data_IF_331094094939
#
_entry.id   IF_331094094939
#
_cell.length_a   1.000
_cell.length_b   1.000
_cell.length_c   1.000
_cell.angle_alpha   90.00
_cell.angle_beta   90.00
_cell.angle_gamma   90.00
#
_symmetry.space_group_name_H-M   'P 1'
#
loop_
_entity.id
_entity.type
_entity.pdbx_description
1 polymer ?
#
# COMPACT_ATOMS: atom_id res chain seq x y z
N UNK A 1 9.28 12.90 -13.11
CA UNK A 1 8.70 13.71 -12.50
C UNK A 1 7.88 13.28 -11.10
N UNK A 2 8.84 13.54 -10.20
CA UNK A 2 8.10 12.48 -9.09
C UNK A 2 6.97 13.50 -8.49
N UNK A 3 5.96 13.18 -8.33
CA UNK A 3 4.31 14.15 -7.62
C UNK A 3 4.79 14.09 -6.38
N UNK A 4 4.53 15.26 -5.92
CA UNK A 4 3.93 15.85 -4.37
C UNK A 4 3.47 14.55 -3.79
N UNK A 5 4.23 13.60 -2.73
CA UNK A 5 3.41 12.47 -1.58
C UNK A 5 1.76 13.05 -1.61
N UNK A 6 0.67 12.10 -2.00
CA UNK A 6 -0.65 12.66 -1.20
C UNK A 6 -1.19 11.56 -0.56
N UNK A 7 -2.12 11.66 0.33
CA UNK A 7 -2.83 10.96 1.42
C UNK A 7 -4.32 10.84 1.30
N UNK A 8 -4.71 11.55 0.25
CA UNK A 8 -6.24 11.76 0.50
C UNK A 8 -6.43 11.02 -1.58
N UNK A 9 -7.13 10.25 -1.64
CA UNK A 9 -8.10 10.43 -3.02
C UNK A 9 -9.21 10.11 -3.13
N UNK A 10 -9.43 11.02 -4.76
CA UNK A 10 -11.03 11.18 -4.77
C UNK A 10 -11.67 9.00 -5.16
N UNK A 11 -12.64 9.49 -4.95
CA UNK A 11 -13.95 7.90 -4.63
C UNK A 11 -13.36 7.11 -5.93
N UNK A 12 -13.37 7.97 -7.21
CA UNK A 12 -12.81 7.35 -8.70
C UNK A 12 -11.09 7.07 -9.18
N UNK A 13 -10.58 7.51 -8.65
CA UNK A 13 -9.07 7.45 -8.22
C UNK A 13 -8.91 6.03 -8.79
N UNK A 14 -8.06 5.74 -10.49
CA UNK A 14 -8.11 4.54 -10.98
C UNK A 14 -7.49 3.66 -10.66
N UNK A 15 -6.55 4.01 -9.91
CA UNK A 15 -5.39 3.30 -9.28
C UNK A 15 -4.51 4.13 -8.82
N UNK A 16 -4.27 3.44 -6.94
CA UNK A 16 -3.00 4.18 -6.49
C UNK A 16 -1.83 3.38 -6.68
N UNK A 17 -0.83 4.26 -6.19
CA UNK A 17 0.56 3.64 -6.45
C UNK A 17 1.36 4.32 -5.01
N UNK A 18 2.25 3.30 -4.44
CA UNK A 18 3.37 3.22 -3.53
C UNK A 18 4.53 3.23 -3.87
N UNK A 19 5.44 3.43 -3.55
CA UNK A 19 6.78 3.52 -4.05
C UNK A 19 7.51 3.82 -2.65
N UNK A 20 8.36 2.72 -2.85
CA UNK A 20 9.56 3.13 -1.48
C UNK A 20 11.13 3.00 -1.61
N UNK A 21 11.78 3.58 -1.58
CA UNK A 21 13.49 3.44 -1.23
C UNK A 21 14.18 2.54 -0.87
N UNK A 22 14.77 1.56 -1.30
CA UNK A 22 15.35 0.71 -0.96
C UNK A 22 16.36 0.48 -0.10
N UNK A 23 16.69 1.53 0.89
CA UNK A 23 18.47 2.12 1.04
C UNK A 23 18.85 1.00 2.42
N UNK A 24 19.99 0.51 2.02
CA UNK A 24 20.78 -0.60 3.03
C UNK A 24 19.85 -2.17 3.58
N UNK A 25 18.82 -2.27 2.37
CA UNK A 25 18.17 -4.08 2.37
C UNK A 25 18.92 -4.99 1.96
N UNK A 26 19.36 -6.03 2.29
CA UNK A 26 19.86 -7.07 1.94
C UNK A 26 19.38 -7.64 0.74
N UNK A 27 20.15 -7.79 -0.54
CA UNK A 27 19.69 -8.20 -1.37
C UNK A 27 18.70 -9.79 -1.49
N UNK A 28 18.91 -10.59 -0.31
CA UNK A 28 18.15 -11.86 -0.39
C UNK A 28 16.80 -11.55 0.42
N UNK A 29 16.43 -10.61 1.09
CA UNK A 29 15.12 -10.26 1.68
C UNK A 29 14.25 -9.83 0.63
N UNK A 30 13.29 -10.04 1.36
CA UNK A 30 11.53 -10.49 0.76
C UNK A 30 10.80 -8.89 1.16
N UNK A 31 10.28 -8.39 0.62
CA UNK A 31 9.78 -7.17 0.84
C UNK A 31 8.18 -7.79 0.50
N UNK A 32 7.50 -7.19 1.63
CA UNK A 32 6.18 -7.03 1.37
C UNK A 32 4.92 -5.82 1.57
N UNK A 33 4.16 -5.63 0.17
CA UNK A 33 3.65 -4.49 0.50
C UNK A 33 2.31 -5.18 1.06
N UNK A 34 1.08 -4.43 2.37
CA UNK A 34 -0.51 -5.41 2.35
C UNK A 34 -1.03 -3.93 2.42
N UNK A 35 -2.35 -3.93 0.96
CA UNK A 35 -2.96 -2.70 1.60
C UNK A 35 -4.19 -3.72 2.49
N UNK A 36 -4.55 -2.32 3.42
CA UNK A 36 -5.45 -2.96 4.40
C UNK A 36 -6.57 -1.79 4.51
N UNK A 37 -7.87 -2.31 4.73
CA UNK A 37 -8.44 -0.91 4.92
C UNK A 37 -8.78 -0.98 6.52
N UNK A 38 -8.57 0.11 6.89
CA UNK A 38 -8.57 0.05 8.17
C UNK A 38 -10.11 0.65 9.16
N UNK A 39 -10.57 0.94 8.23
CA UNK A 39 -11.73 1.20 8.53
C UNK A 39 -13.00 1.91 7.49
N UNK A 40 -13.78 0.93 6.79
CA UNK A 40 -15.01 1.86 5.35
C UNK A 40 -16.29 1.88 5.80
N UNK A 41 -16.32 1.78 7.36
CA UNK A 41 -17.72 2.34 7.62
C UNK A 41 -18.68 1.09 7.26
N UNK A 42 -18.60 -0.37 7.59
CA UNK A 42 -19.13 -1.51 7.46
C UNK A 42 -19.56 -2.05 6.10
N UNK A 43 -18.30 -1.85 5.47
CA UNK A 43 -18.07 -2.61 3.86
C UNK A 43 -17.49 -3.02 4.03
N UNK A 44 -16.26 -3.35 5.13
CA UNK A 44 -15.57 -4.85 5.48
C UNK A 44 -15.82 -4.75 6.82
N UNK A 45 -14.93 -5.65 7.56
CA UNK A 45 -14.19 -5.70 8.64
C UNK A 45 -12.99 -4.94 9.21
N UNK A 46 -12.94 -4.52 9.85
CA UNK A 46 -12.14 -3.42 11.01
C UNK A 46 -10.61 -4.14 10.30
N UNK A 47 -9.61 -3.20 9.90
CA UNK A 47 -8.55 -4.11 9.58
C UNK A 47 -8.39 -5.00 8.76
N UNK A 48 -8.72 -4.75 7.64
CA UNK A 48 -9.34 -5.88 6.45
C UNK A 48 -8.28 -6.14 5.25
N UNK A 49 -7.09 -6.60 5.31
CA UNK A 49 -6.32 -6.91 4.47
C UNK A 49 -7.32 -7.05 3.28
N UNK A 50 -6.86 -6.54 2.07
CA UNK A 50 -7.36 -6.30 0.84
C UNK A 50 -6.95 -6.69 0.12
N UNK A 51 -5.52 -6.18 -0.42
CA UNK A 51 -4.72 -7.29 -0.91
C UNK A 51 -3.00 -7.54 -0.37
N UNK A 52 -2.16 -8.37 -1.09
CA UNK A 52 -0.87 -8.95 -0.65
C UNK A 52 0.34 -8.83 -1.55
N UNK A 53 1.39 -8.15 -1.89
CA UNK A 53 2.37 -8.18 -2.74
C UNK A 53 3.72 -8.46 -2.11
N UNK A 54 4.43 -9.33 -2.64
CA UNK A 54 5.54 -9.74 -2.28
C UNK A 54 6.48 -9.24 -3.20
N UNK A 55 7.85 -9.03 -3.12
CA UNK A 55 8.78 -8.35 -3.81
C UNK A 55 9.78 -8.90 -3.16
N UNK A 56 10.95 -9.75 -4.22
CA UNK A 56 12.35 -9.95 -3.88
C UNK A 56 12.85 -8.97 -4.30
N UNK A 57 14.07 -8.49 -3.15
CA UNK A 57 14.53 -7.23 -3.17
C UNK A 57 15.76 -7.31 -3.58
N UNK A 58 16.35 -8.27 -4.45
CA UNK A 58 17.53 -8.58 -5.60
C UNK A 58 18.71 -7.56 -5.42
N UNK A 59 18.77 -7.00 -6.84
CA UNK A 59 19.76 -6.26 -7.06
C UNK A 59 18.65 -4.48 -7.06
N UNK A 60 17.55 -4.67 -7.23
CA UNK A 60 16.88 -3.00 -6.96
C UNK A 60 16.68 -2.40 -5.94
N UNK A 61 16.92 -1.01 -6.31
CA UNK A 61 16.93 0.26 -5.14
C UNK A 61 15.28 0.61 -5.20
N UNK A 62 14.27 0.20 -5.21
CA UNK A 62 13.26 0.55 -5.83
C UNK A 62 12.15 -0.77 -5.50
N UNK A 63 11.44 -0.58 -4.57
CA UNK A 63 9.90 -1.62 -4.42
C UNK A 63 8.83 -0.75 -5.01
N UNK A 64 7.66 -1.00 -5.77
CA UNK A 64 6.52 -0.10 -6.22
C UNK A 64 5.34 -1.27 -5.69
N UNK A 65 4.05 -1.17 -5.45
CA UNK A 65 2.85 -1.69 -5.55
C UNK A 65 1.96 -0.67 -5.53
N UNK A 66 0.80 -1.29 -5.98
CA UNK A 66 0.02 -0.63 -6.73
C UNK A 66 -1.41 -1.54 -6.22
N UNK A 67 -2.70 -0.46 -6.19
CA UNK A 67 -3.87 -1.40 -6.06
C UNK A 67 -5.15 -0.66 -6.68
N UNK A 68 -5.79 -1.24 -7.80
CA UNK A 68 -6.81 -0.82 -8.87
C UNK A 68 -7.94 -0.61 -8.25
N UNK A 69 -8.83 0.34 -8.35
CA UNK A 69 -9.86 0.56 -8.18
C UNK A 69 -11.02 -0.83 -8.00
N UNK A 70 -11.45 -0.96 -6.81
CA UNK A 70 -12.76 -1.83 -6.92
C UNK A 70 -14.07 -1.89 -8.24
N UNK A 71 -15.10 -2.33 -8.51
CA UNK A 71 -15.47 -2.09 -9.21
C UNK A 71 -16.96 -1.03 -8.99
N UNK A 72 -17.18 -0.96 -7.52
CA UNK A 72 -18.15 -0.54 -7.31
C UNK A 72 -17.72 1.32 -6.81
N UNK A 73 -16.01 1.54 -6.79
CA UNK A 73 -15.32 2.44 -6.69
C UNK A 73 -14.70 2.09 -5.33
N UNK A 74 -13.62 2.96 -4.60
CA UNK A 74 -13.46 2.87 -3.35
C UNK A 74 -14.15 3.28 -2.26
N UNK A 75 -14.63 2.36 -0.93
CA UNK A 75 -14.99 2.61 -0.31
C UNK A 75 -14.67 3.99 0.42
N UNK A 76 -15.54 4.79 1.06
CA UNK A 76 -15.05 6.23 1.73
C UNK A 76 -14.66 5.28 3.25
N UNK A 77 -13.49 6.14 3.61
CA UNK A 77 -12.70 5.35 4.89
C UNK A 77 -10.88 5.83 5.38
N UNK A 78 -10.46 4.78 5.67
CA UNK A 78 -9.37 5.19 5.86
C UNK A 78 -8.62 4.14 5.86
N UNK A 79 -7.06 3.87 5.65
CA UNK A 79 -6.39 2.83 4.75
C UNK A 79 -5.13 3.06 5.07
N UNK A 80 -4.36 2.05 4.79
CA UNK A 80 -3.07 2.19 5.05
C UNK A 80 -2.02 1.08 4.00
N UNK A 81 -0.90 1.36 3.73
CA UNK A 81 -0.04 0.27 3.24
C UNK A 81 0.93 0.16 4.37
N UNK A 82 1.15 -1.60 4.73
CA UNK A 82 2.42 -2.21 5.33
C UNK A 82 3.22 -2.40 4.71
N UNK A 83 4.45 -1.75 4.64
CA UNK A 83 5.45 -2.43 4.54
C UNK A 83 6.40 -3.26 5.39
N UNK A 84 6.43 -4.82 4.79
CA UNK A 84 7.45 -5.42 5.43
C UNK A 84 8.52 -5.75 5.30
N UNK A 85 9.42 -6.38 6.02
CA UNK A 85 10.85 -6.65 5.58
C UNK A 85 10.89 -8.24 6.11
N UNK A 86 11.23 -9.16 5.53
CA UNK A 86 11.18 -10.35 6.01
C UNK A 86 10.38 -10.88 7.51
N UNK A 87 8.95 -10.56 6.95
CA UNK A 87 7.65 -10.58 7.93
C UNK A 87 7.50 -9.63 8.60
N UNK A 88 8.41 -8.51 9.18
CA UNK A 88 8.43 -7.47 9.74
C UNK A 88 7.88 -6.60 9.24
N UNK A 89 6.70 -6.17 9.80
CA UNK A 89 5.80 -4.44 9.30
C UNK A 89 7.10 -3.61 10.03
N UNK A 90 7.85 -2.70 8.91
CA UNK A 90 8.60 -1.62 8.95
C UNK A 90 8.41 -0.18 9.32
N UNK A 91 6.81 -0.31 7.93
CA UNK A 91 6.56 1.07 7.68
C UNK A 91 5.00 1.00 7.39
N UNK A 92 4.49 2.06 7.80
CA UNK A 92 2.73 2.00 7.48
C UNK A 92 2.54 3.40 6.93
N UNK A 93 1.91 3.04 5.91
CA UNK A 93 2.29 4.75 5.77
C UNK A 93 0.22 4.79 5.22
N UNK A 94 -0.69 6.14 5.60
CA UNK A 94 -1.78 5.85 5.85
C UNK A 94 -2.45 6.18 4.47
N UNK A 95 -3.30 6.27 3.95
CA UNK A 95 -4.38 7.08 3.36
C UNK A 95 -5.94 7.07 3.78
N UNK A 96 -6.37 8.17 3.05
CA UNK A 96 -7.91 8.24 2.91
C UNK A 96 -8.48 8.73 1.55
N UNK A 97 -9.71 7.73 1.48
CA UNK A 97 -10.61 8.17 0.51
C UNK A 97 -12.04 8.90 0.87
N UNK A 98 -12.11 10.08 1.00
CA UNK A 98 -13.36 11.08 1.79
C UNK A 98 -14.71 10.64 1.54
#
# INVERSE_FOLDING_TARGET
DGATPQSSFPVDTPVIYVSADLVDIAPTSKITFSWVSVDSHGVAPENYTIDKVDLDVGANNQADSQLTKPTAGWPAGTYRVDLAIDGTVEDSVPFSIP
#
